data_IF_121502769725
#
_entry.id   IF_121502769725
#
_cell.length_a   1.000
_cell.length_b   1.000
_cell.length_c   1.000
_cell.angle_alpha   90.00
_cell.angle_beta   90.00
_cell.angle_gamma   90.00
#
_symmetry.space_group_name_H-M   'P 1'
#
loop_
_entity.id
_entity.type
_entity.pdbx_description
1 polymer ?
#
# COMPACT_ATOMS: atom_id res chain seq x y z
N UNK A 1 0.62 -4.31 -38.02
CA UNK A 1 0.34 -3.36 -37.06
C UNK A 1 -0.23 -3.78 -35.94
N UNK A 2 1.13 -3.96 -34.70
CA UNK A 2 0.70 -4.47 -33.02
C UNK A 2 -0.82 -3.76 -32.84
N UNK A 3 -1.83 -4.33 -32.29
CA UNK A 3 -3.08 -4.04 -31.98
C UNK A 3 -2.75 -2.93 -30.79
N UNK A 4 -2.88 -1.67 -30.69
CA UNK A 4 -2.68 -0.73 -29.52
C UNK A 4 -3.33 -1.76 -28.56
N UNK A 5 -3.18 -1.53 -26.92
CA UNK A 5 -3.81 -1.84 -26.13
C UNK A 5 -5.11 -0.32 -25.57
N UNK A 6 -6.49 -0.54 -26.09
CA UNK A 6 -7.46 -0.12 -25.70
C UNK A 6 -7.90 0.27 -24.62
N UNK A 7 -7.69 -0.56 -23.74
CA UNK A 7 -7.84 -0.52 -22.44
C UNK A 7 -6.96 -0.99 -21.01
N UNK A 8 -7.02 -0.79 -19.73
CA UNK A 8 -5.99 -0.64 -19.04
C UNK A 8 -6.81 -1.86 -18.19
N UNK A 9 -5.37 -2.84 -17.62
CA UNK A 9 -5.97 -4.00 -16.79
C UNK A 9 -4.30 -3.50 -15.30
N UNK A 10 -5.27 -4.01 -14.41
CA UNK A 10 -4.84 -3.47 -12.88
C UNK A 10 -4.90 -4.83 -11.75
N UNK A 11 -4.21 -5.31 -11.41
CA UNK A 11 -3.65 -6.22 -10.90
C UNK A 11 -3.58 -5.93 -9.05
N UNK A 12 -4.18 -6.00 -8.18
CA UNK A 12 -3.87 -6.33 -7.09
C UNK A 12 -3.54 -7.27 -6.59
N UNK A 13 -2.17 -7.37 -5.78
CA UNK A 13 -1.46 -8.89 -5.13
C UNK A 13 -1.66 -8.66 -3.57
N UNK A 14 -2.89 -9.72 -3.51
CA UNK A 14 -3.16 -9.44 -2.15
C UNK A 14 -2.52 -10.88 -1.68
N UNK A 15 -2.19 -11.13 -0.10
CA UNK A 15 -2.08 -11.74 0.52
C UNK A 15 -2.69 -13.81 0.57
N UNK A 16 -3.80 -13.22 -0.15
CA UNK A 16 -4.79 -14.80 -0.22
C UNK A 16 -5.44 -14.98 -1.06
N UNK A 17 -5.68 -13.69 -2.13
CA UNK A 17 -5.60 -13.93 -3.32
C UNK A 17 -4.99 -12.86 -4.18
N UNK A 18 -5.40 -12.80 -5.43
CA UNK A 18 -4.83 -11.84 -7.09
C UNK A 18 -6.08 -11.63 -7.59
N UNK A 19 -6.07 -9.92 -7.45
CA UNK A 19 -7.07 -10.24 -8.17
C UNK A 19 -7.25 -8.76 -9.63
N UNK A 20 -7.68 -9.07 -10.35
CA UNK A 20 -7.39 -8.17 -11.71
C UNK A 20 -8.83 -7.83 -12.36
N UNK A 21 -9.24 -6.63 -12.92
CA UNK A 21 -9.94 -5.94 -13.55
C UNK A 21 -8.96 -5.27 -14.70
N UNK A 22 -9.90 -5.47 -15.81
CA UNK A 22 -9.67 -4.89 -17.09
C UNK A 22 -11.19 -3.61 -17.49
N UNK A 23 -10.83 -3.00 -17.91
CA UNK A 23 -11.28 -1.86 -18.22
C UNK A 23 -11.08 -0.02 -19.48
N UNK A 24 -12.08 0.77 -19.26
CA UNK A 24 -11.99 1.71 -20.15
C UNK A 24 -12.43 2.97 -19.56
N UNK A 25 -12.45 3.96 -19.81
CA UNK A 25 -13.17 5.17 -19.39
C UNK A 25 -14.08 5.63 -20.75
N UNK A 26 -15.20 5.59 -20.39
CA UNK A 26 -16.37 5.75 -21.74
C UNK A 26 -16.12 7.79 -21.52
N UNK A 27 -17.33 7.86 -23.10
CA UNK A 27 -17.09 9.34 -22.89
C UNK A 27 -17.53 10.11 -21.80
N UNK A 28 -18.85 9.38 -20.93
CA UNK A 28 -19.29 10.30 -19.74
C UNK A 28 -18.51 10.27 -18.42
N UNK A 29 -17.16 10.24 -18.68
CA UNK A 29 -16.40 9.93 -17.75
C UNK A 29 -16.24 8.62 -16.89
N UNK A 30 -16.76 7.83 -17.18
CA UNK A 30 -17.23 6.56 -16.58
C UNK A 30 -16.68 5.44 -16.31
N UNK A 31 -16.36 4.34 -15.53
CA UNK A 31 -15.65 3.18 -16.11
C UNK A 31 -16.31 2.26 -16.54
N UNK A 32 -15.84 1.55 -17.69
CA UNK A 32 -16.68 0.17 -17.90
C UNK A 32 -15.74 -0.26 -17.91
N UNK A 33 -16.08 -1.95 -17.05
CA UNK A 33 -15.16 -3.06 -17.16
C UNK A 33 -15.72 -4.04 -17.63
N UNK A 34 -14.61 -4.14 -18.63
CA UNK A 34 -14.28 -5.04 -19.93
C UNK A 34 -14.40 -6.59 -19.56
N UNK A 35 -13.22 -6.91 -17.87
CA UNK A 35 -13.35 -8.05 -17.70
C UNK A 35 -12.54 -7.99 -16.13
N UNK A 36 -13.32 -9.12 -15.03
CA UNK A 36 -12.67 -9.38 -14.18
C UNK A 36 -12.29 -11.02 -13.53
N UNK A 37 -11.40 -11.17 -12.81
CA UNK A 37 -10.96 -12.29 -12.46
C UNK A 37 -10.44 -12.44 -10.92
N UNK A 38 -10.38 -13.16 -10.32
CA UNK A 38 -9.09 -13.84 -9.35
C UNK A 38 -8.83 -15.03 -9.18
N UNK A 39 -7.44 -15.21 -8.62
CA UNK A 39 -7.13 -16.79 -7.97
C UNK A 39 -6.78 -16.76 -6.65
N UNK A 40 -6.50 -17.55 -5.97
CA UNK A 40 -5.64 -17.93 -4.82
C UNK A 40 -4.44 -17.53 -5.07
N UNK A 41 -3.76 -16.42 -4.25
CA UNK A 41 -2.29 -16.24 -4.10
C UNK A 41 -1.17 -17.27 -3.57
N UNK A 42 -0.57 -17.22 -4.49
CA UNK A 42 0.83 -18.05 -4.21
C UNK A 42 2.55 -17.71 -3.81
N UNK A 43 3.25 -17.88 -3.46
CA UNK A 43 4.22 -16.92 -3.41
C UNK A 43 4.43 -15.63 -2.85
N UNK A 44 3.58 -15.43 -2.10
CA UNK A 44 2.97 -13.78 -1.35
C UNK A 44 2.62 -14.22 -0.11
N UNK A 45 3.69 -13.62 0.79
CA UNK A 45 3.33 -13.60 2.45
C UNK A 45 2.96 -11.76 2.64
N UNK A 46 1.94 -11.49 4.31
CA UNK A 46 2.35 -10.06 4.55
C UNK A 46 2.58 -8.94 3.25
N UNK A 47 1.87 -9.80 2.30
CA UNK A 47 1.56 -8.33 1.38
C UNK A 47 2.71 -8.21 0.22
N UNK A 48 3.91 -8.82 0.61
CA UNK A 48 5.24 -9.26 0.22
C UNK A 48 5.22 -10.26 -1.10
N UNK A 49 5.68 -10.27 -2.44
CA UNK A 49 5.89 -11.30 -3.47
C UNK A 49 7.44 -11.96 -2.62
N UNK A 50 7.26 -13.40 -2.18
CA UNK A 50 8.10 -13.80 -1.30
C UNK A 50 9.35 -14.68 -2.49
N UNK A 51 8.15 -15.38 -3.19
CA UNK A 51 8.66 -16.55 -4.42
C UNK A 51 8.07 -15.64 -5.68
N UNK A 52 8.85 -14.86 -6.72
CA UNK A 52 8.40 -14.53 -7.90
C UNK A 52 7.54 -15.65 -8.66
N UNK A 53 8.31 -17.04 -8.93
CA UNK A 53 8.02 -17.95 -9.88
C UNK A 53 6.48 -18.53 -9.60
N UNK A 54 6.30 -18.55 -8.35
CA UNK A 54 4.70 -18.87 -8.26
C UNK A 54 3.62 -18.07 -8.00
N UNK A 55 4.43 -16.73 -7.60
CA UNK A 55 3.29 -15.57 -8.12
C UNK A 55 3.38 -15.55 -9.77
N UNK A 56 4.32 -15.60 -10.05
CA UNK A 56 4.29 -15.46 -11.96
C UNK A 56 2.92 -16.56 -12.27
N UNK A 57 3.40 -17.97 -12.05
CA UNK A 57 2.58 -19.08 -12.10
C UNK A 57 1.02 -18.38 -12.27
N UNK A 58 0.57 -17.75 -10.93
CA UNK A 58 -1.04 -17.29 -10.36
C UNK A 58 -1.28 -16.27 -11.16
N UNK A 59 -0.44 -15.50 -11.73
CA UNK A 59 -0.60 -14.66 -12.47
C UNK A 59 -1.07 -14.32 -14.35
N UNK A 60 -0.15 -15.97 -14.65
CA UNK A 60 -0.11 -16.39 -15.88
C UNK A 60 -1.74 -16.79 -16.09
N UNK A 61 -2.04 -17.80 -15.04
CA UNK A 61 -3.69 -18.32 -15.10
C UNK A 61 -4.44 -17.16 -14.52
N UNK A 62 -4.11 -16.22 -14.02
CA UNK A 62 -5.44 -14.93 -13.98
C UNK A 62 -5.45 -14.33 -15.52
N UNK A 63 -4.61 -13.63 -16.52
CA UNK A 63 -4.39 -12.90 -17.39
C UNK A 63 -4.77 -14.00 -18.34
N UNK A 64 -4.36 -15.00 -18.77
CA UNK A 64 -5.48 -15.76 -19.68
C UNK A 64 -6.63 -15.90 -19.43
N UNK A 65 -7.40 -15.94 -18.47
CA UNK A 65 -8.70 -15.82 -18.37
C UNK A 65 -9.20 -14.85 -18.57
N UNK A 66 -8.63 -13.50 -18.08
CA UNK A 66 -8.92 -12.22 -18.57
C UNK A 66 -9.07 -11.83 -19.85
N UNK A 67 -7.99 -12.36 -20.75
CA UNK A 67 -7.97 -12.14 -21.89
C UNK A 67 -8.88 -13.02 -23.50
N UNK A 68 -9.53 -13.89 -22.66
CA UNK A 68 -10.84 -14.90 -23.06
C UNK A 68 -11.66 -13.80 -23.00
N UNK A 69 -12.10 -12.82 -21.95
CA UNK A 69 -12.97 -11.97 -21.41
C UNK A 69 -13.19 -10.89 -22.53
N UNK A 70 -11.81 -10.26 -22.64
CA UNK A 70 -11.51 -8.74 -23.15
C UNK A 70 -11.54 -9.25 -24.73
N UNK A 71 -11.48 -10.23 -25.03
CA UNK A 71 -10.97 -10.66 -27.13
C UNK A 71 -9.61 -9.93 -27.16
N UNK A 72 -9.05 -10.43 -26.69
CA UNK A 72 -7.61 -9.36 -26.77
C UNK A 72 -6.45 -9.71 -26.15
N UNK A 73 -5.40 -9.18 -26.36
CA UNK A 73 -4.35 -9.72 -26.09
C UNK A 73 -3.61 -8.38 -24.74
N UNK A 74 -3.21 -8.85 -23.32
CA UNK A 74 -2.86 -8.38 -22.48
C UNK A 74 -1.25 -7.84 -22.34
N UNK A 75 -0.66 -7.16 -22.62
CA UNK A 75 0.89 -6.93 -22.70
C UNK A 75 1.32 -6.07 -21.21
N UNK A 76 0.55 -5.15 -21.03
CA UNK A 76 0.76 -4.19 -20.16
C UNK A 76 -0.45 -4.43 -19.23
N UNK A 77 0.54 -4.45 -17.74
CA UNK A 77 -0.45 -4.70 -16.26
C UNK A 77 -0.06 -2.88 -15.34
N UNK A 78 -0.79 -2.40 -14.88
CA UNK A 78 -0.95 -2.23 -13.87
C UNK A 78 -1.01 -2.55 -12.98
N UNK A 79 0.10 -2.48 -11.56
CA UNK A 79 -0.48 -3.26 -10.08
C UNK A 79 0.28 -2.47 -9.33
N UNK A 80 -0.78 -3.28 -8.17
CA UNK A 80 -0.90 -2.62 -6.78
C UNK A 80 -0.54 -3.55 -5.94
N UNK A 81 0.21 -2.87 -4.40
CA UNK A 81 0.58 -4.13 -3.74
C UNK A 81 1.14 -3.40 -2.34
N UNK A 82 1.10 -3.70 -0.96
CA UNK A 82 1.77 -3.13 -0.13
C UNK A 82 2.06 -4.54 1.34
N UNK A 83 3.27 -4.43 1.42
CA UNK A 83 3.63 -4.79 2.61
C UNK A 83 4.09 -4.10 3.53
N UNK A 84 4.68 -4.55 4.61
CA UNK A 84 5.01 -4.06 5.93
C UNK A 84 6.80 -3.11 5.43
N UNK A 85 6.90 -2.09 6.47
CA UNK A 85 8.23 -0.99 5.99
C UNK A 85 7.71 0.27 5.00
N UNK A 86 6.19 0.47 5.05
CA UNK A 86 6.00 1.71 4.21
C UNK A 86 5.96 2.56 5.26
N UNK A 87 6.62 3.95 5.26
CA UNK A 87 6.88 4.58 5.89
C UNK A 87 6.65 5.99 5.23
N UNK A 88 6.04 7.37 6.18
CA UNK A 88 5.43 8.56 5.73
C UNK A 88 6.73 9.31 6.07
N UNK A 89 7.48 9.97 5.35
CA UNK A 89 8.46 11.14 5.98
C UNK A 89 7.95 12.41 5.05
N UNK A 90 8.28 13.55 5.65
CA UNK A 90 8.03 14.96 5.46
C UNK A 90 9.45 15.39 4.87
N UNK A 91 8.90 16.27 3.71
CA UNK A 91 10.25 16.59 3.19
C UNK A 91 10.12 18.63 3.16
N UNK A 92 10.87 19.26 3.48
CA UNK A 92 10.99 21.39 3.64
C UNK A 92 11.89 21.49 2.99
N UNK A 93 11.57 22.00 1.81
CA UNK A 93 12.88 22.69 1.09
C UNK A 93 12.04 24.22 0.70
N UNK A 94 13.35 24.23 0.28
CA UNK A 94 13.12 26.67 0.21
C UNK A 94 14.13 26.75 -1.29
N UNK A 95 13.63 27.57 -2.24
CA UNK A 95 14.19 28.03 -3.54
C UNK A 95 13.93 29.41 -3.21
N UNK A 96 14.78 30.12 -3.54
CA UNK A 96 14.51 31.25 -4.08
C UNK A 96 14.77 31.76 -5.04
N UNK A 97 13.75 33.00 -5.64
CA UNK A 97 13.32 33.07 -7.25
C UNK A 97 13.95 34.32 -7.01
N UNK A 98 14.97 34.30 -8.71
CA UNK A 98 15.88 35.39 -8.88
C UNK A 98 14.63 36.61 -9.89
N UNK A 99 13.91 36.28 -10.60
CA UNK A 99 12.41 36.63 -11.32
C UNK A 99 11.58 37.75 -10.34
N UNK A 100 11.35 37.15 -9.32
CA UNK A 100 10.65 37.19 -8.44
C UNK A 100 8.86 36.89 -8.87
N UNK A 101 8.79 35.84 -10.08
CA UNK A 101 7.55 35.07 -9.85
C UNK A 101 8.39 33.92 -10.30
N UNK A 102 7.44 32.82 -9.58
CA UNK A 102 7.82 31.30 -9.58
C UNK A 102 7.33 30.86 -10.69
N UNK A 103 8.28 29.82 -11.62
CA UNK A 103 7.93 29.15 -12.52
C UNK A 103 7.82 27.27 -12.14
N UNK A 104 7.53 27.23 -13.42
CA UNK A 104 7.55 25.47 -12.91
C UNK A 104 8.78 24.80 -12.57
N UNK A 105 9.93 25.94 -13.46
CA UNK A 105 11.10 25.35 -12.96
C UNK A 105 11.70 25.30 -11.69
N UNK A 106 11.03 26.34 -10.84
CA UNK A 106 11.35 26.24 -9.37
C UNK A 106 10.77 25.22 -8.78
N UNK A 107 9.74 25.05 -9.09
CA UNK A 107 9.00 23.55 -8.24
C UNK A 107 9.32 22.10 -8.63
N UNK A 108 9.51 22.11 -10.48
CA UNK A 108 10.19 20.84 -10.44
C UNK A 108 11.67 20.83 -10.01
N UNK A 109 12.40 21.91 -9.32
CA UNK A 109 13.68 21.79 -8.51
C UNK A 109 13.58 21.33 -7.40
N UNK A 110 12.61 21.74 -6.85
CA UNK A 110 12.28 21.34 -4.94
C UNK A 110 11.74 19.81 -5.30
N UNK A 111 10.91 19.23 -6.09
CA UNK A 111 10.49 18.31 -6.13
C UNK A 111 11.57 17.16 -6.10
N UNK A 112 12.76 17.33 -6.97
CA UNK A 112 13.85 17.18 -7.45
C UNK A 112 14.71 17.07 -6.21
N UNK A 113 14.79 17.99 -5.49
CA UNK A 113 15.73 18.04 -4.16
C UNK A 113 14.70 17.04 -3.17
N UNK A 114 13.63 16.56 -2.98
CA UNK A 114 12.28 15.85 -1.98
C UNK A 114 12.61 14.62 -2.87
N UNK A 115 13.18 14.29 -4.02
CA UNK A 115 13.31 13.26 -4.48
C UNK A 115 14.64 12.19 -4.03
N UNK A 116 15.30 13.53 -4.11
CA UNK A 116 17.05 12.89 -3.74
C UNK A 116 16.98 13.13 -2.30
N UNK A 117 16.25 12.89 -1.76
CA UNK A 117 15.98 13.24 -0.01
C UNK A 117 16.88 11.53 0.67
N UNK A 118 17.78 11.96 1.29
CA UNK A 118 18.65 10.60 1.69
C UNK A 118 17.75 9.45 2.58
N UNK A 119 17.57 8.41 2.06
CA UNK A 119 16.71 7.65 2.35
C UNK A 119 17.71 6.44 3.27
N UNK A 120 17.03 5.30 4.23
CA UNK A 120 17.86 4.05 4.33
C UNK A 120 18.26 3.27 3.56
N UNK A 121 19.44 2.96 3.33
CA UNK A 121 19.67 1.76 2.44
C UNK A 121 18.51 0.75 1.97
N UNK A 122 18.10 0.42 0.69
CA UNK A 122 17.37 -0.40 -0.18
C UNK A 122 16.17 0.34 0.18
N UNK A 123 15.76 1.67 0.73
CA UNK A 123 14.30 2.16 0.33
C UNK A 123 14.43 3.14 -0.64
N UNK A 124 12.98 3.47 -1.29
CA UNK A 124 12.83 4.31 -2.30
C UNK A 124 11.77 5.03 -2.33
N UNK A 125 11.62 6.37 -2.56
CA UNK A 125 10.15 7.30 -2.57
C UNK A 125 9.37 6.28 -3.92
N UNK A 126 8.29 5.92 -3.10
CA UNK A 126 6.63 5.52 -4.49
C UNK A 126 6.11 6.68 -4.67
N UNK A 127 5.77 7.70 -3.69
CA UNK A 127 4.75 8.75 -4.02
C UNK A 127 5.28 9.85 -3.10
N UNK A 128 4.73 10.65 -3.88
CA UNK A 128 4.95 12.08 -3.43
C UNK A 128 4.16 13.34 -3.32
N UNK A 129 3.34 13.81 -2.77
CA UNK A 129 2.51 14.61 -2.65
C UNK A 129 2.57 16.10 -2.19
N UNK A 130 2.59 17.07 -2.49
CA UNK A 130 2.48 18.31 -2.18
C UNK A 130 1.76 18.63 -0.99
N UNK A 131 1.99 19.11 0.31
CA UNK A 131 1.78 18.80 1.51
C UNK A 131 0.88 21.06 1.33
N UNK A 132 2.35 21.68 1.11
CA UNK A 132 2.06 23.06 1.27
C UNK A 132 3.40 24.15 0.45
N UNK A 133 3.22 25.04 0.11
CA UNK A 133 3.57 25.97 -0.07
C UNK A 133 3.65 27.19 0.63
N UNK A 134 4.90 27.92 0.57
CA UNK A 134 4.61 29.23 0.82
C UNK A 134 5.54 30.12 0.68
N UNK A 135 5.29 31.39 0.02
CA UNK A 135 5.56 32.30 -0.64
C UNK A 135 5.72 33.50 -0.26
N UNK A 136 6.78 34.38 0.12
CA UNK A 136 7.32 35.31 0.85
C UNK A 136 6.54 35.18 2.00
N UNK A 137 5.28 36.14 2.44
CA UNK A 137 4.63 36.55 3.25
C UNK A 137 3.38 35.40 3.72
N UNK A 138 3.17 35.02 2.41
CA UNK A 138 1.94 34.35 2.10
C UNK A 138 2.15 32.49 1.97
N UNK A 139 1.19 32.44 3.28
CA UNK A 139 1.00 30.82 3.48
C UNK A 139 -0.28 30.18 2.93
N UNK A 140 0.32 28.95 2.72
CA UNK A 140 -0.86 27.67 2.13
C UNK A 140 -1.22 28.10 0.77
N UNK A 141 -0.09 28.63 -0.10
CA UNK A 141 -0.26 28.83 -1.19
C UNK A 141 -0.54 27.08 -2.13
N UNK A 142 -1.76 27.03 -2.61
CA UNK A 142 -2.19 25.86 -3.42
C UNK A 142 -1.28 25.54 -4.74
N UNK A 143 -1.50 26.92 -5.48
CA UNK A 143 -0.95 26.60 -7.12
C UNK A 143 0.57 27.76 -6.85
N UNK A 144 1.56 27.13 -6.62
CA UNK A 144 2.76 28.12 -6.61
C UNK A 144 2.82 28.51 -7.97
N UNK A 145 2.86 28.47 -9.24
CA UNK A 145 3.11 29.03 -10.76
C UNK A 145 2.79 30.02 -10.66
N UNK A 146 3.51 31.08 -11.26
CA UNK A 146 2.74 32.63 -11.15
C UNK A 146 2.99 33.39 -10.42
N UNK A 147 2.79 32.77 -9.07
CA UNK A 147 2.46 33.43 -7.90
C UNK A 147 4.38 34.73 -7.52
N UNK A 148 3.72 36.19 -7.23
CA UNK A 148 4.84 37.00 -6.95
C UNK A 148 5.71 36.29 -5.64
N UNK A 149 6.99 36.40 -5.56
CA UNK A 149 7.76 36.33 -4.91
C UNK A 149 9.41 35.99 -5.01
N UNK A 150 10.22 36.00 -3.64
CA UNK A 150 11.37 35.76 -3.66
C UNK A 150 11.81 34.88 -3.11
N UNK A 151 11.03 34.02 -2.64
CA UNK A 151 11.36 32.89 -1.68
C UNK A 151 10.05 32.06 -1.64
N UNK A 152 10.30 31.34 -2.16
CA UNK A 152 9.66 30.10 -2.20
C UNK A 152 9.81 28.82 -1.06
N UNK A 153 9.03 27.83 -0.26
CA UNK A 153 9.24 27.12 0.99
C UNK A 153 8.26 25.88 0.13
N UNK A 154 8.70 25.03 -0.16
CA UNK A 154 7.37 23.91 -0.08
C UNK A 154 7.89 22.87 0.51
N UNK A 155 6.80 22.08 0.88
CA UNK A 155 6.87 20.87 1.82
C UNK A 155 5.92 20.10 1.30
N UNK A 156 6.60 18.52 0.95
CA UNK A 156 6.13 17.60 0.59
C UNK A 156 5.85 16.27 1.50
N UNK A 157 4.86 15.58 0.97
CA UNK A 157 4.60 14.46 2.30
C UNK A 157 5.25 12.75 1.15
N UNK A 158 6.11 12.04 1.35
CA UNK A 158 6.77 11.22 0.85
C UNK A 158 6.27 10.00 1.35
N UNK A 159 6.07 8.87 0.58
CA UNK A 159 5.95 7.47 0.76
C UNK A 159 6.95 6.92 0.72
N UNK A 160 7.41 6.34 1.42
CA UNK A 160 8.44 5.29 1.26
C UNK A 160 8.51 3.73 1.25
N UNK A 161 9.31 3.05 0.55
CA UNK A 161 8.81 1.19 1.19
C UNK A 161 10.18 0.89 0.15
N UNK A 162 10.70 -0.45 0.94
CA UNK A 162 11.49 -0.96 0.51
C UNK A 162 11.55 -1.25 -1.32
N UNK A 163 12.95 -0.75 -1.66
CA UNK A 163 12.53 -0.49 -3.44
C UNK A 163 12.70 -2.28 -3.93
N UNK A 164 12.83 -3.26 -3.18
CA UNK A 164 12.11 -4.39 -3.77
C UNK A 164 11.07 -5.41 -3.94
N UNK A 165 9.91 -4.56 -3.35
CA UNK A 165 8.65 -4.59 -3.98
C UNK A 165 8.81 -4.19 -5.43
N UNK A 166 9.09 -3.20 -5.93
CA UNK A 166 9.07 -2.87 -7.29
C UNK A 166 9.57 -4.23 -8.54
N UNK A 167 10.68 -4.49 -7.67
CA UNK A 167 11.94 -5.34 -8.46
C UNK A 167 11.33 -6.51 -8.25
N UNK A 168 10.79 -7.10 -7.68
CA UNK A 168 10.32 -8.67 -7.39
C UNK A 168 9.08 -8.66 -8.48
N UNK A 169 8.46 -7.97 -8.59
CA UNK A 169 6.53 -7.69 -9.11
C UNK A 169 7.52 -7.61 -10.71
N UNK A 170 8.19 -6.75 -10.77
CA UNK A 170 8.72 -6.25 -12.06
C UNK A 170 9.35 -7.71 -12.67
N UNK A 171 10.13 -8.79 -11.93
CA UNK A 171 10.65 -10.10 -12.41
C UNK A 171 9.60 -10.86 -12.57
N UNK A 172 8.69 -10.68 -11.91
CA UNK A 172 7.53 -11.66 -11.96
C UNK A 172 6.61 -11.39 -13.12
N UNK A 173 6.20 -10.07 -13.43
CA UNK A 173 5.39 -10.30 -14.38
C UNK A 173 5.98 -10.10 -15.46
N UNK A 174 7.48 -9.74 -15.88
CA UNK A 174 8.41 -10.25 -16.89
C UNK A 174 8.28 -11.62 -17.39
N UNK A 175 8.41 -12.37 -16.01
CA UNK A 175 8.43 -14.02 -16.64
C UNK A 175 6.98 -14.41 -17.11
N UNK A 176 5.87 -13.63 -17.28
CA UNK A 176 4.72 -14.17 -17.79
C UNK A 176 4.49 -13.37 -19.06
N UNK A 177 5.79 -12.69 -20.16
CA UNK A 177 5.87 -11.76 -21.05
C UNK A 177 4.96 -10.57 -21.14
N UNK A 178 4.62 -9.94 -20.01
CA UNK A 178 3.75 -8.85 -19.57
C UNK A 178 5.17 -7.76 -19.53
N UNK A 179 4.77 -6.76 -19.56
CA UNK A 179 5.17 -5.26 -18.75
C UNK A 179 4.85 -4.83 -17.85
N UNK A 180 5.72 -4.05 -16.63
CA UNK A 180 4.89 -3.53 -15.25
C UNK A 180 4.50 -2.06 -16.13
N UNK A 181 3.62 -1.77 -16.02
CA UNK A 181 3.06 -0.37 -16.28
C UNK A 181 3.49 0.30 -14.86
N UNK A 182 2.22 1.28 -14.48
CA UNK A 182 2.16 1.53 -13.34
C UNK A 182 2.33 0.66 -11.52
N UNK A 183 2.78 1.19 -10.55
CA UNK A 183 2.90 0.05 -9.46
C UNK A 183 2.58 1.57 -8.01
N UNK A 184 1.21 1.39 -7.72
CA UNK A 184 0.93 2.46 -6.88
C UNK A 184 0.79 1.13 -5.20
N UNK A 185 1.14 2.12 -4.47
CA UNK A 185 0.91 1.18 -3.42
C UNK A 185 -0.68 0.90 -2.91
N UNK A 186 -1.46 -0.11 -2.87
CA UNK A 186 -2.34 -0.62 -2.41
C UNK A 186 -3.31 0.35 -1.50
N UNK A 187 -2.81 1.01 -0.16
CA UNK A 187 -3.40 1.82 0.73
C UNK A 187 -3.95 2.63 -0.24
N UNK A 188 -3.40 3.22 -1.18
CA UNK A 188 -3.48 4.59 -2.03
C UNK A 188 -4.83 4.17 -2.96
N UNK A 189 -4.91 2.90 -3.47
CA UNK A 189 -5.29 2.15 -4.34
C UNK A 189 -7.24 2.47 -3.52
N UNK A 190 -6.97 1.44 -2.80
CA UNK A 190 -8.30 1.56 -1.68
C UNK A 190 -8.84 2.62 -1.07
N UNK A 191 -7.90 3.66 -0.75
CA UNK A 191 -8.63 4.78 -0.32
C UNK A 191 -9.48 5.50 -1.42
N UNK A 192 -8.80 5.69 -2.83
CA UNK A 192 -9.22 6.07 -4.04
C UNK A 192 -10.93 5.58 -4.53
N UNK A 193 -10.85 3.87 -3.84
CA UNK A 193 -12.20 3.55 -4.24
C UNK A 193 -13.22 3.93 -3.66
N UNK A 194 -13.40 4.31 -2.10
CA UNK A 194 -13.78 3.68 -0.53
C UNK A 194 -14.39 5.26 -0.30
N UNK A 195 -13.50 6.71 -0.44
CA UNK A 195 -13.86 7.59 -0.10
C UNK A 195 -14.23 9.07 -0.95
N UNK A 196 -15.24 9.85 -0.67
CA UNK A 196 -14.83 10.79 -1.28
C UNK A 196 -14.08 12.17 -1.44
N UNK A 197 -14.10 13.34 -1.76
CA UNK A 197 -12.90 14.17 -1.50
C UNK A 197 -13.34 15.27 -0.29
N UNK A 198 -14.96 15.08 -0.06
CA UNK A 198 -15.49 15.61 1.25
C UNK A 198 -15.13 15.17 2.56
N UNK A 199 -14.68 13.81 2.03
CA UNK A 199 -14.29 12.90 3.26
C UNK A 199 -12.89 13.32 3.43
N UNK A 200 -12.25 13.32 2.46
CA UNK A 200 -10.67 14.08 2.47
C UNK A 200 -9.99 15.03 3.20
N UNK A 201 -11.14 15.97 3.19
CA UNK A 201 -11.09 17.63 3.48
C UNK A 201 -11.51 17.76 5.01
N UNK A 202 -12.95 16.74 5.25
CA UNK A 202 -12.73 16.48 6.86
C UNK A 202 -11.95 16.28 7.75
N UNK A 203 -11.24 15.12 6.75
CA UNK A 203 -10.48 14.51 7.47
C UNK A 203 -10.90 13.18 7.90
N UNK A 204 -9.96 11.43 7.07
CA UNK A 204 -10.74 10.38 7.40
C UNK A 204 -9.81 9.65 7.52
N UNK A 205 -10.18 8.62 8.18
CA UNK A 205 -9.18 7.33 8.31
C UNK A 205 -9.45 6.32 7.41
N UNK A 206 -8.93 5.74 6.57
CA UNK A 206 -9.11 4.20 6.08
C UNK A 206 -8.28 3.36 6.26
N UNK A 207 -9.24 2.16 6.84
CA UNK A 207 -8.91 0.75 7.23
C UNK A 207 -9.07 -0.56 6.53
N UNK A 208 -8.31 -0.77 5.77
CA UNK A 208 -7.94 -2.09 5.17
C UNK A 208 -8.04 -3.37 5.78
N UNK A 209 -8.71 -4.11 6.71
CA UNK A 209 -8.46 -5.46 6.95
C UNK A 209 -8.32 -6.35 6.04
N UNK A 210 -7.57 -6.87 5.66
CA UNK A 210 -7.03 -7.83 4.20
C UNK A 210 -7.07 -9.37 4.79
N UNK A 211 -6.26 -10.24 4.36
CA UNK A 211 -5.68 -11.66 4.98
C UNK A 211 -4.43 -11.38 5.90
N UNK A 212 -3.34 -11.00 4.62
CA UNK A 212 -2.42 -11.20 5.11
C UNK A 212 -1.38 -9.30 5.82
N UNK A 213 -2.72 -8.38 6.15
CA UNK A 213 -2.00 -7.41 6.09
C UNK A 213 -3.35 -6.34 6.47
N UNK A 214 -3.04 -5.37 7.47
CA UNK A 214 -3.66 -4.36 7.87
C UNK A 214 -3.19 -3.10 7.62
N UNK A 215 -3.77 -2.41 6.15
CA UNK A 215 -3.21 -1.04 6.02
C UNK A 215 -4.13 0.25 6.32
N UNK A 216 -3.22 1.08 7.06
CA UNK A 216 -3.92 2.38 7.02
C UNK A 216 -3.52 3.74 6.30
N UNK A 217 -4.70 4.37 5.83
CA UNK A 217 -4.54 5.40 5.42
C UNK A 217 -4.99 6.91 5.63
N UNK A 218 -4.67 8.12 6.40
CA UNK A 218 -5.16 9.18 6.59
C UNK A 218 -5.26 10.54 6.16
N UNK A 219 -6.23 11.06 5.89
CA UNK A 219 -6.35 12.08 4.82
C UNK A 219 -6.96 12.97 5.75
N UNK A 220 -6.59 14.29 5.56
CA UNK A 220 -6.64 15.43 6.40
C UNK A 220 -6.85 16.83 4.95
N UNK A 221 -7.67 17.94 5.75
CA UNK A 221 -8.22 19.23 4.43
C UNK A 221 -7.16 18.50 2.70
N UNK A 222 -8.25 17.26 2.68
CA UNK A 222 -7.97 17.28 1.24
C UNK A 222 -6.78 16.53 0.20
N UNK A 223 -5.45 16.24 1.81
CA UNK A 223 -4.61 15.72 0.96
C UNK A 223 -3.94 14.41 2.19
N UNK A 224 -3.31 12.98 1.71
CA UNK A 224 -2.83 11.96 2.55
C UNK A 224 -1.55 13.14 3.58
N UNK A 225 -2.03 12.38 5.16
CA UNK A 225 -1.18 12.63 5.85
C UNK A 225 -0.18 11.75 6.47
N UNK A 226 -0.62 10.49 6.46
CA UNK A 226 -0.04 9.29 7.08
C UNK A 226 -0.44 7.87 6.63
N UNK A 227 0.46 7.01 5.68
CA UNK A 227 -0.08 5.98 4.95
C UNK A 227 1.25 4.73 6.42
N UNK A 228 0.48 3.86 6.61
CA UNK A 228 1.46 2.86 7.29
C UNK A 228 0.36 1.46 6.71
N UNK A 229 1.89 0.06 7.16
CA UNK A 229 0.95 -1.18 6.92
C UNK A 229 1.63 -1.83 8.65
N UNK A 230 0.45 -2.77 8.90
CA UNK A 230 0.49 -3.35 10.11
C UNK A 230 0.54 -4.95 9.16
N UNK A 231 1.93 -6.06 9.67
CA UNK A 231 1.80 -6.93 8.68
C UNK A 231 0.97 -8.54 9.65
N UNK A 232 -0.07 -8.06 10.18
CA UNK A 232 -0.89 -9.13 10.29
C UNK A 232 -2.95 -8.89 10.01
N UNK A 233 -3.73 -10.00 9.81
CA UNK A 233 -5.10 -9.47 9.65
C UNK A 233 -5.36 -10.82 9.97
N UNK A 234 -6.90 -11.06 8.53
CA UNK A 234 -7.19 -12.00 8.52
C UNK A 234 -6.85 -13.40 8.87
N UNK A 235 -5.94 -13.85 8.28
CA UNK A 235 -4.93 -14.75 8.52
C UNK A 235 -4.54 -15.32 10.59
N UNK A 236 -4.35 -14.48 10.80
CA UNK A 236 -3.56 -14.83 11.88
C UNK A 236 -4.75 -14.68 13.11
N UNK A 237 -6.18 -15.06 12.84
CA UNK A 237 -7.63 -15.06 13.54
C UNK A 237 -7.60 -16.31 13.10
N UNK A 238 -7.42 -17.08 12.03
CA UNK A 238 -7.72 -18.56 11.38
C UNK A 238 -6.63 -19.19 12.09
N UNK A 239 -5.58 -18.93 12.21
CA UNK A 239 -4.28 -19.76 13.13
C UNK A 239 -4.75 -19.89 14.14
N UNK A 240 -5.30 -18.68 14.89
CA UNK A 240 -6.00 -18.63 16.32
C UNK A 240 -6.77 -19.54 16.74
N UNK A 241 -7.66 -19.27 15.51
CA UNK A 241 -9.04 -20.55 15.59
C UNK A 241 -8.15 -22.25 15.69
N UNK A 242 -7.43 -22.35 14.28
CA UNK A 242 -6.53 -23.45 14.34
C UNK A 242 -5.95 -24.15 15.64
N UNK A 243 -5.61 -23.27 16.65
CA UNK A 243 -4.32 -23.62 18.20
C UNK A 243 -5.61 -23.85 18.92
N UNK A 244 -6.55 -23.04 19.04
CA UNK A 244 -7.34 -22.71 19.91
C UNK A 244 -8.67 -23.79 19.85
N UNK A 245 -9.04 -24.04 18.74
CA UNK A 245 -9.71 -25.05 18.42
C UNK A 245 -9.23 -26.70 18.71
N UNK A 246 -8.24 -26.70 18.15
CA UNK A 246 -7.13 -27.94 17.57
C UNK A 246 -7.43 -28.27 16.35
N UNK A 247 -7.46 -27.47 15.20
CA UNK A 247 -8.28 -28.48 14.18
C UNK A 247 -6.92 -28.20 12.80
N UNK A 248 -7.39 -28.93 11.23
CA UNK A 248 -6.58 -28.21 10.19
C UNK A 248 -6.87 -27.05 10.22
N UNK A 249 -6.05 -26.27 9.81
CA UNK A 249 -6.53 -24.93 8.50
C UNK A 249 -7.26 -24.82 7.97
N UNK A 250 -7.36 -25.69 7.21
CA UNK A 250 -8.76 -25.86 6.38
C UNK A 250 -9.84 -25.54 6.80
N UNK A 251 -10.57 -26.03 8.13
CA UNK A 251 -12.09 -26.25 8.96
C UNK A 251 -11.75 -24.93 9.74
N UNK A 252 -10.76 -24.14 10.11
CA UNK A 252 -10.06 -23.03 10.72
C UNK A 252 -10.62 -21.51 10.25
N UNK A 253 -10.22 -21.89 8.46
CA UNK A 253 -10.94 -20.94 7.62
C UNK A 253 -12.46 -20.98 7.69
N UNK A 254 -12.87 -22.19 7.06
CA UNK A 254 -13.83 -22.48 7.17
C UNK A 254 -15.10 -21.76 8.22
N UNK A 255 -14.64 -22.31 9.41
CA UNK A 255 -15.20 -21.98 10.62
C UNK A 255 -15.27 -20.31 10.83
N UNK A 256 -14.31 -19.76 10.55
CA UNK A 256 -14.07 -18.13 10.48
C UNK A 256 -15.31 -17.65 9.59
N UNK A 257 -15.38 -18.01 8.07
CA UNK A 257 -16.11 -17.69 7.37
C UNK A 257 -17.29 -17.84 7.19
N UNK A 258 -18.12 -18.83 7.91
CA UNK A 258 -19.36 -19.56 7.95
C UNK A 258 -19.66 -18.80 9.26
N UNK A 259 -18.72 -18.92 10.39
CA UNK A 259 -20.07 -19.12 11.75
C UNK A 259 -18.89 -17.82 12.64
N UNK A 260 -18.17 -17.17 12.06
CA UNK A 260 -17.37 -16.07 12.91
C UNK A 260 -17.86 -14.50 13.41
N UNK A 261 -18.19 -14.66 13.97
CA UNK A 261 -18.45 -12.90 14.46
C UNK A 261 -17.41 -12.51 15.45
N UNK A 262 -17.41 -10.88 15.55
CA UNK A 262 -16.66 -9.70 15.77
C UNK A 262 -16.63 -10.03 17.36
N UNK A 263 -17.99 -9.76 17.77
CA UNK A 263 -18.68 -10.05 19.46
C UNK A 263 -18.90 -11.32 19.98
N UNK A 264 -18.02 -11.65 20.95
CA UNK A 264 -18.29 -12.92 21.27
C UNK A 264 -20.24 -12.48 22.49
N UNK A 265 -20.29 -11.69 22.76
CA UNK A 265 -21.70 -11.32 23.06
C UNK A 265 -22.52 -10.99 22.41
N UNK A 266 -22.34 -11.67 21.46
CA UNK A 266 -23.78 -11.28 19.82
C UNK A 266 -23.80 -13.15 19.91
N UNK A 267 -22.95 -14.03 19.67
CA UNK A 267 -22.94 -15.54 19.38
C UNK A 267 -23.77 -16.09 20.51
N UNK A 268 -24.89 -16.78 19.94
CA UNK A 268 -25.44 -17.80 20.21
C UNK A 268 -24.99 -18.92 20.93
N UNK A 269 -25.56 -18.87 22.55
CA UNK A 269 -24.34 -19.89 23.50
C UNK A 269 -25.05 -21.50 23.43
N UNK A 270 -25.92 -21.61 22.77
CA UNK A 270 -25.99 -23.28 22.88
C UNK A 270 -25.45 -23.45 21.22
N UNK A 271 -25.37 -23.06 20.34
CA UNK A 271 -25.14 -23.40 18.90
C UNK A 271 -23.47 -23.93 19.34
N UNK A 272 -23.74 -25.41 18.54
CA UNK A 272 -21.97 -25.64 18.18
C UNK A 272 -22.16 -26.08 16.67
N UNK A 273 -20.86 -26.37 16.26
CA UNK A 273 -20.63 -26.62 14.96
C UNK A 273 -19.45 -28.19 15.20
N UNK A 274 -19.83 -29.28 14.58
CA UNK A 274 -19.37 -30.21 14.49
C UNK A 274 -18.14 -30.41 13.49
N UNK A 275 -16.94 -30.63 13.77
CA UNK A 275 -16.04 -30.80 12.91
C UNK A 275 -16.08 -32.26 12.45
N UNK A 276 -15.55 -32.75 11.17
CA UNK A 276 -15.35 -34.13 11.34
C UNK A 276 -14.30 -34.15 11.59
N UNK A 277 -14.10 -35.83 12.16
CA UNK A 277 -13.06 -36.50 12.75
C UNK A 277 -11.86 -36.54 11.18
N UNK A 278 -10.25 -36.78 11.13
CA UNK A 278 -9.63 -37.63 10.55
C UNK A 278 -8.49 -38.47 10.70
N UNK A 279 -8.23 -38.83 9.95
CA UNK A 279 -7.13 -40.32 10.36
C UNK A 279 -7.29 -40.78 11.95
N UNK A 280 -8.62 -40.59 12.42
CA UNK A 280 -9.10 -41.78 13.38
C UNK A 280 -8.81 -41.03 14.38
N UNK A 281 -9.20 -39.67 14.51
CA UNK A 281 -9.15 -38.59 15.51
C UNK A 281 -10.83 -39.17 15.40
N UNK A 282 -11.79 -38.58 16.80
CA UNK A 282 -13.09 -38.89 16.56
C UNK A 282 -13.53 -37.24 16.34
N UNK A 283 -14.73 -36.71 15.96
CA UNK A 283 -15.30 -35.28 15.57
C UNK A 283 -15.18 -34.29 17.05
N UNK A 284 -14.95 -33.35 16.64
CA UNK A 284 -15.12 -32.66 17.11
C UNK A 284 -15.94 -30.98 17.34
N UNK A 285 -16.49 -31.00 18.62
CA UNK A 285 -17.58 -29.66 19.02
C UNK A 285 -17.25 -28.88 18.59
N UNK A 286 -17.43 -27.51 18.00
CA UNK A 286 -16.92 -26.45 18.69
C UNK A 286 -17.90 -25.42 18.73
N UNK A 287 -18.23 -24.55 20.11
CA UNK A 287 -19.25 -23.87 19.81
C UNK A 287 -18.85 -22.50 19.57
N UNK A 288 -19.88 -21.78 18.92
CA UNK A 288 -19.92 -20.57 17.82
C UNK A 288 -19.70 -19.50 19.25
N UNK A 289 -19.91 -19.25 20.46
CA UNK A 289 -19.37 -18.62 21.66
C UNK A 289 -17.63 -18.50 22.04
N UNK A 290 -17.10 -19.55 21.95
CA UNK A 290 -15.71 -20.35 22.09
C UNK A 290 -15.36 -19.78 20.49
N UNK A 291 -15.66 -19.96 19.83
CA UNK A 291 -15.19 -19.27 18.13
C UNK A 291 -15.11 -17.81 18.41
N UNK A 292 -16.20 -17.27 18.65
CA UNK A 292 -16.70 -15.61 18.94
C UNK A 292 -15.61 -14.97 19.45
N UNK A 293 -15.07 -15.70 20.94
CA UNK A 293 -14.26 -14.78 21.80
C UNK A 293 -12.91 -15.19 21.26
N UNK A 294 -12.64 -16.08 20.75
CA UNK A 294 -11.30 -16.66 20.12
C UNK A 294 -11.18 -15.36 18.75
N UNK A 295 -12.16 -15.19 17.81
CA UNK A 295 -11.88 -13.79 16.84
C UNK A 295 -11.50 -13.14 17.20
N UNK A 296 -12.73 -12.50 18.73
CA UNK A 296 -13.07 -11.03 18.84
C UNK A 296 -11.59 -10.89 19.57
N UNK A 297 -10.74 -11.73 20.31
CA UNK A 297 -9.29 -11.35 21.01
C UNK A 297 -8.89 -11.06 19.46
N UNK A 298 -8.41 -11.63 18.28
CA UNK A 298 -7.08 -11.33 17.77
C UNK A 298 -7.92 -10.40 17.05
N UNK A 299 -8.83 -9.61 17.11
CA UNK A 299 -9.35 -8.51 15.94
C UNK A 299 -9.33 -7.56 17.17
N UNK A 300 -9.04 -7.45 18.41
CA UNK A 300 -8.89 -6.57 19.17
C UNK A 300 -7.36 -5.92 18.94
N UNK A 301 -6.54 -6.74 19.10
CA UNK A 301 -5.25 -6.37 18.81
C UNK A 301 -5.23 -6.31 17.51
N UNK A 302 -5.64 -6.41 16.51
CA UNK A 302 -5.94 -5.67 14.99
C UNK A 302 -6.12 -4.33 15.33
N UNK A 303 -7.16 -4.09 15.99
CA UNK A 303 -7.31 -2.48 16.19
C UNK A 303 -7.08 -2.00 16.78
N UNK A 304 -6.47 -2.75 17.80
CA UNK A 304 -5.52 -1.65 18.86
C UNK A 304 -4.22 -1.43 17.71
N UNK A 305 -3.69 -2.20 16.91
CA UNK A 305 -2.59 -1.90 16.15
C UNK A 305 -2.94 -0.57 15.32
N UNK A 306 -4.04 -1.06 14.60
CA UNK A 306 -4.82 0.22 13.95
C UNK A 306 -4.58 1.42 15.00
N UNK A 307 -5.70 1.63 16.02
CA UNK A 307 -5.89 2.97 16.66
C UNK A 307 -4.00 3.52 16.68
N UNK A 308 -3.52 2.73 17.21
CA UNK A 308 -1.82 3.39 17.70
C UNK A 308 -1.57 3.72 16.28
N UNK A 309 -1.14 3.25 14.95
CA UNK A 309 -1.04 4.28 13.72
C UNK A 309 -1.63 5.79 13.51
N UNK A 310 -3.09 5.38 14.12
CA UNK A 310 -4.09 6.36 13.89
C UNK A 310 -3.44 7.96 15.28
N UNK A 311 -2.96 7.45 16.12
CA UNK A 311 -2.61 7.83 17.17
C UNK A 311 -1.06 8.67 16.11
N UNK A 312 -0.47 7.73 15.93
CA UNK A 312 0.74 8.24 15.68
C UNK A 312 0.70 9.35 14.42
N UNK A 313 -0.02 9.40 13.80
CA UNK A 313 -0.38 10.04 12.39
C UNK A 313 -0.57 11.37 12.76
N UNK A 314 -1.06 11.56 14.03
CA UNK A 314 -1.33 13.27 14.68
C UNK A 314 -2.57 13.36 13.82
N UNK A 315 -3.52 12.38 13.83
CA UNK A 315 -5.13 12.91 13.32
C UNK A 315 -6.10 13.38 14.61
N UNK A 316 -5.72 12.50 15.79
CA UNK A 316 -6.64 12.15 16.90
C UNK A 316 -6.84 14.24 17.21
N UNK A 317 -5.61 15.01 16.96
CA UNK A 317 -5.42 16.04 17.53
C UNK A 317 -6.57 17.14 16.46
N UNK A 318 -7.44 17.01 15.81
CA UNK A 318 -7.85 17.29 14.42
C UNK A 318 -9.36 16.14 14.31
N UNK A 319 -10.53 16.96 13.77
CA UNK A 319 -11.85 16.27 13.53
C UNK A 319 -11.97 15.80 12.86
N UNK A 320 -11.14 14.26 12.96
CA UNK A 320 -11.42 13.33 12.04
C UNK A 320 -13.26 12.92 11.72
N UNK A 321 -13.49 12.62 11.12
CA UNK A 321 -15.49 12.18 10.05
C UNK A 321 -15.12 11.07 10.85
N UNK A 322 -14.48 9.83 11.03
CA UNK A 322 -14.70 8.74 11.51
C UNK A 322 -13.54 7.80 10.81
N UNK A 323 -14.00 6.35 10.53
CA UNK A 323 -13.22 5.19 10.21
C UNK A 323 -13.78 4.39 8.83
N UNK A 324 -13.39 4.91 7.60
CA UNK A 324 -13.96 3.83 6.52
C UNK A 324 -13.37 2.14 6.83
N UNK A 325 -13.90 1.26 7.01
CA UNK A 325 -13.07 -0.33 6.94
C UNK A 325 -13.50 -0.97 5.91
N UNK A 326 -12.38 -1.47 5.24
CA UNK A 326 -12.57 -2.21 4.10
C UNK A 326 -11.52 -3.41 4.06
N UNK A 327 -11.47 -4.08 3.40
CA UNK A 327 -11.00 -5.81 3.77
C UNK A 327 -11.86 -7.00 2.87
N UNK A 328 -11.30 -8.22 3.34
CA UNK A 328 -11.51 -9.23 3.42
C UNK A 328 -11.91 -9.39 4.94
N UNK A 329 -11.50 -9.02 6.25
CA UNK A 329 -12.26 -9.18 7.14
C UNK A 329 -13.24 -8.34 7.52
N UNK A 330 -13.63 -7.46 6.91
CA UNK A 330 -14.80 -6.06 7.27
C UNK A 330 -16.01 -7.55 7.13
N UNK A 331 -15.91 -8.57 6.53
CA UNK A 331 -17.42 -9.50 6.23
C UNK A 331 -17.78 -10.13 7.32
N UNK A 332 -17.02 -10.22 9.01
CA UNK A 332 -17.37 -10.70 9.75
C UNK A 332 -17.98 -9.89 10.55
N UNK A 333 -19.44 -10.58 10.73
CA UNK A 333 -20.79 -9.49 11.24
C UNK A 333 -19.97 -8.82 13.07
N UNK A 334 -20.50 -7.77 13.32
CA UNK A 334 -20.28 -7.13 13.84
C UNK A 334 -18.89 -6.39 14.56
N UNK A 335 -17.94 -6.21 13.07
CA UNK A 335 -16.47 -5.96 13.19
C UNK A 335 -17.03 -4.95 13.30
N UNK A 336 -17.72 -3.52 12.53
CA UNK A 336 -17.94 -2.34 12.88
C UNK A 336 -17.95 -1.51 14.36
N UNK A 337 -18.98 -2.39 15.05
CA UNK A 337 -19.38 -2.46 16.00
C UNK A 337 -17.84 -2.49 16.96
N UNK A 338 -17.33 -3.35 17.05
CA UNK A 338 -16.29 -3.56 17.81
C UNK A 338 -15.35 -2.35 17.37
N UNK A 339 -15.29 -2.30 15.95
CA UNK A 339 -13.98 -0.70 15.89
C UNK A 339 -14.53 0.60 16.23
N UNK A 340 -15.65 0.58 16.26
CA UNK A 340 -16.21 1.86 17.43
C UNK A 340 -15.74 1.78 18.64
N UNK A 341 -16.20 0.69 19.30
CA UNK A 341 -16.07 0.04 21.06
C UNK A 341 -14.83 0.80 20.99
N UNK A 342 -13.84 -0.24 20.88
CA UNK A 342 -12.60 0.03 20.60
C UNK A 342 -11.49 1.30 20.72
N UNK A 343 -11.95 2.16 19.43
CA UNK A 343 -11.02 3.25 19.25
C UNK A 343 -12.25 4.46 19.65
N UNK A 344 -13.35 4.38 19.75
CA UNK A 344 -14.36 5.63 20.19
C UNK A 344 -14.64 6.92 19.39
N UNK A 345 -14.28 6.07 18.02
CA UNK A 345 -14.49 6.78 16.86
C UNK A 345 -15.45 6.28 15.66
N UNK A 346 -16.28 7.00 14.81
CA UNK A 346 -17.40 6.71 14.35
C UNK A 346 -16.70 5.78 12.94
N UNK A 347 -17.32 4.85 12.92
CA UNK A 347 -16.77 3.74 11.42
C UNK A 347 -18.08 3.37 10.44
N UNK A 348 -17.65 3.32 9.24
CA UNK A 348 -18.56 2.62 8.38
C UNK A 348 -18.00 1.69 7.67
N UNK A 349 -18.33 0.69 6.69
CA UNK A 349 -18.23 0.09 5.82
C UNK A 349 -17.46 1.02 4.21
N UNK A 350 -16.36 0.14 3.58
CA UNK A 350 -16.11 1.19 2.70
C UNK A 350 -17.18 0.76 1.22
N UNK A 351 -17.69 1.62 0.40
CA UNK A 351 -18.27 0.93 -0.59
C UNK A 351 -17.84 2.16 -1.93
N UNK A 352 -18.34 1.11 -2.96
CA UNK A 352 -17.26 2.37 -4.13
C UNK A 352 -17.73 3.38 -4.41
N UNK A 353 -17.05 4.93 -4.40
CA UNK A 353 -17.39 5.71 -4.73
C UNK A 353 -16.86 5.77 -6.72
N UNK A 354 -16.52 4.83 -7.08
CA UNK A 354 -16.28 4.82 -8.43
C UNK A 354 -17.56 5.14 -9.23
N UNK A 355 -16.93 6.41 -10.39
CA UNK A 355 -18.48 5.91 -11.52
C UNK A 355 -18.44 4.77 -12.28
N UNK A 356 -18.85 3.81 -12.25
CA UNK A 356 -19.41 2.10 -13.00
C UNK A 356 -20.11 2.56 -14.03
N UNK A 357 -20.26 2.17 -15.47
CA UNK A 357 -20.54 2.30 -16.47
C UNK A 357 -22.01 1.70 -16.12
N UNK A 358 -21.45 0.56 -15.84
CA UNK A 358 -22.40 -1.18 -15.63
C UNK A 358 -22.67 -1.61 -14.13
N UNK A 359 -23.14 -2.33 -13.89
CA UNK A 359 -24.10 -2.67 -12.26
C UNK A 359 -23.15 -2.72 -11.32
N UNK A 360 -23.44 -2.71 -9.87
CA UNK A 360 -22.86 -2.75 -8.76
C UNK A 360 -22.32 -4.08 -8.27
N UNK A 361 -21.67 -4.80 -9.03
CA UNK A 361 -21.26 -5.90 -8.87
C UNK A 361 -19.56 -6.14 -8.38
N UNK A 362 -19.43 -4.98 -8.56
CA UNK A 362 -17.87 -4.36 -8.40
C UNK A 362 -18.01 -3.87 -6.53
N UNK A 363 -18.87 -3.60 -6.06
CA UNK A 363 -19.16 -2.81 -4.42
C UNK A 363 -18.46 -4.01 -3.38
N UNK A 364 -18.50 -5.06 -3.92
CA UNK A 364 -17.96 -6.28 -3.08
C UNK A 364 -16.50 -5.93 -2.29
N UNK A 365 -16.19 -5.52 -1.17
CA UNK A 365 -14.71 -5.52 -0.57
C UNK A 365 -13.70 -6.53 -1.63
N UNK A 366 -14.09 -7.23 -1.77
CA UNK A 366 -12.82 -7.96 -2.96
C UNK A 366 -12.56 -7.13 -4.12
N UNK A 367 -13.23 -6.43 -4.56
CA UNK A 367 -12.87 -5.60 -5.88
C UNK A 367 -12.38 -4.56 -5.70
N UNK A 368 -12.39 -3.40 -4.76
CA UNK A 368 -12.46 -2.31 -4.39
C UNK A 368 -10.93 -1.93 -4.91
N UNK A 369 -9.49 -2.22 -4.02
CA UNK A 369 -8.43 -2.28 -4.15
C UNK A 369 -7.91 -2.43 -5.77
N UNK A 370 -8.61 -3.03 -6.17
CA UNK A 370 -8.36 -3.16 -7.89
C UNK A 370 -8.69 -2.20 -8.81
N UNK A 371 -10.28 -1.82 -8.15
CA UNK A 371 -10.97 -0.95 -8.79
C UNK A 371 -10.63 0.77 -8.42
N UNK A 372 -10.44 1.17 -7.76
CA UNK A 372 -9.35 2.38 -7.75
C UNK A 372 -8.18 2.34 -8.00
N UNK A 373 -7.65 1.40 -8.06
CA UNK A 373 -6.43 1.16 -9.16
C UNK A 373 -6.31 1.35 -10.34
N UNK A 374 -7.89 1.19 -10.94
CA UNK A 374 -7.98 1.07 -11.97
C UNK A 374 -8.60 2.38 -12.33
N UNK A 375 -9.33 3.27 -11.43
CA UNK A 375 -9.45 4.72 -11.40
C UNK A 375 -8.59 5.27 -11.05
N UNK A 376 -7.42 5.21 -10.70
CA UNK A 376 -6.01 5.59 -10.74
C UNK A 376 -4.88 5.92 -11.99
N UNK A 377 -5.35 4.45 -12.92
CA UNK A 377 -4.26 4.07 -14.21
C UNK A 377 -5.27 5.16 -15.41
N UNK A 378 -6.62 5.06 -15.20
CA UNK A 378 -7.54 5.41 -16.27
C UNK A 378 -7.69 6.93 -16.05
N UNK A 379 -8.13 7.79 -15.24
CA UNK A 379 -7.42 8.99 -14.40
C UNK A 379 -6.43 10.02 -15.67
N UNK A 380 -5.37 9.57 -16.21
CA UNK A 380 -4.64 10.12 -16.49
C UNK A 380 -3.94 11.37 -15.69
N UNK A 381 -4.46 11.76 -14.63
CA UNK A 381 -4.21 12.59 -13.16
C UNK A 381 -2.65 12.18 -13.48
N UNK A 382 -2.14 12.92 -14.15
CA UNK A 382 -0.02 12.81 -14.17
C UNK A 382 0.14 11.82 -13.42
N UNK A 383 0.81 10.69 -13.19
CA UNK A 383 1.07 10.06 -12.20
C UNK A 383 2.41 9.97 -12.55
N UNK A 384 2.85 11.61 -13.04
CA UNK A 384 4.09 12.30 -12.96
C UNK A 384 4.37 12.65 -11.41
N UNK A 385 2.83 12.54 -10.84
CA UNK A 385 3.32 13.15 -9.17
C UNK A 385 3.76 12.03 -8.45
N UNK A 386 3.42 10.36 -8.69
CA UNK A 386 3.93 9.66 -8.23
C UNK A 386 4.75 8.39 -9.37
N UNK A 387 5.77 9.10 -10.57
CA UNK A 387 6.28 8.62 -11.04
C UNK A 387 7.64 10.25 -12.17
N UNK A 388 8.27 9.94 -11.17
CA UNK A 388 9.89 10.16 -11.56
C UNK A 388 11.02 9.29 -11.07
N UNK A 389 11.03 8.01 -11.92
CA UNK A 389 11.56 6.93 -11.25
C UNK A 389 12.18 6.23 -12.79
N UNK A 390 12.48 7.09 -13.70
CA UNK A 390 13.28 6.44 -14.61
C UNK A 390 14.02 7.50 -16.02
N UNK A 391 14.98 7.59 -15.41
CA UNK A 391 15.92 8.04 -16.74
C UNK A 391 17.40 8.19 -16.09
N UNK A 392 17.72 6.90 -16.71
CA UNK A 392 19.27 6.63 -16.97
C UNK A 392 20.05 7.78 -16.39
N UNK A 393 20.85 7.12 -14.68
CA UNK A 393 22.27 8.15 -14.82
C UNK A 393 23.14 7.26 -15.55
N UNK A 394 23.68 8.02 -16.78
CA UNK A 394 24.45 7.38 -17.71
C UNK A 394 25.89 7.08 -17.21
N UNK A 395 26.66 5.97 -16.55
CA UNK A 395 27.95 5.93 -16.31
C UNK A 395 28.61 6.23 -18.02
N UNK A 396 28.92 7.25 -17.66
CA UNK A 396 30.07 7.70 -18.52
C UNK A 396 31.51 7.19 -18.43
N UNK A 397 31.39 5.52 -18.95
CA UNK A 397 32.45 4.40 -19.49
C UNK A 397 33.93 6.00 -19.80
N UNK A 398 34.92 6.49 -18.39
CA UNK A 398 35.49 7.30 -19.00
C UNK A 398 36.60 6.16 -19.67
N UNK A 399 37.12 6.32 -21.14
CA UNK A 399 37.86 6.35 -22.29
C UNK A 399 38.93 5.94 -21.38
N UNK A 400 39.70 4.65 -20.87
CA UNK A 400 40.88 4.05 -20.74
C UNK A 400 42.14 4.77 -22.34
N UNK A 401 42.30 6.40 -22.01
CA UNK A 401 43.78 5.86 -23.38
C UNK A 401 44.77 4.93 -22.80
N UNK A 402 45.01 4.39 -23.61
CA UNK A 402 47.21 3.53 -23.60
C UNK A 402 47.45 4.89 -23.49
N UNK A 403 48.52 5.30 -22.83
CA UNK A 403 49.83 6.07 -23.08
C UNK A 403 50.83 5.15 -22.12
N UNK A 404 51.85 4.60 -22.42
CA UNK A 404 52.84 3.53 -21.89
C UNK A 404 53.82 4.35 -20.93
N UNK A 405 54.86 3.53 -20.14
CA UNK A 405 55.81 4.12 -19.81
C UNK A 405 56.00 4.93 -19.28
N UNK A 406 56.10 4.60 -17.84
CA UNK A 406 57.78 4.75 -16.72
C UNK A 406 57.54 6.46 -16.22
N UNK A 407 57.24 6.86 -14.91
CA UNK A 407 58.27 7.03 -14.15
C UNK A 407 57.82 7.38 -12.54
N UNK A 408 59.16 6.96 -11.17
CA UNK A 408 58.37 7.61 -10.26
C UNK A 408 57.61 6.81 -9.49
N UNK A 409 57.58 5.22 -8.56
CA UNK A 409 58.41 5.49 -7.64
C UNK A 409 58.66 6.55 -6.46
N UNK A 410 58.03 5.99 -5.43
CA UNK A 410 58.52 7.05 -3.93
C UNK A 410 57.23 7.88 -3.78
N UNK A 411 56.41 7.40 -2.50
CA UNK A 411 55.33 8.27 -1.76
C UNK A 411 54.43 7.33 -1.04
N UNK A 412 54.88 5.91 -0.63
CA UNK A 412 54.42 5.03 0.33
C UNK A 412 55.63 4.85 1.37
N UNK A 413 55.20 5.97 2.31
CA UNK A 413 55.56 6.13 3.79
C UNK A 413 55.10 7.43 4.79
N UNK A 414 54.00 7.62 5.15
CA UNK A 414 53.77 8.26 5.94
C UNK A 414 52.39 8.12 6.36
N UNK A 415 51.72 8.02 7.53
CA UNK A 415 51.09 8.04 8.54
C UNK A 415 49.74 6.81 8.36
N UNK A 416 49.96 5.73 8.74
CA UNK A 416 48.88 5.19 9.09
C UNK A 416 49.83 4.57 10.93
N UNK A 417 49.13 5.92 11.29
CA UNK A 417 48.77 5.38 13.01
C UNK A 417 47.93 6.30 13.49
N UNK A 418 47.24 6.46 13.85
CA UNK A 418 46.23 6.84 14.81
C UNK A 418 44.17 6.38 14.64
N UNK A 419 44.08 4.87 14.75
CA UNK A 419 42.95 4.67 15.79
C UNK A 419 43.19 3.29 16.67
N UNK A 420 43.40 4.17 18.02
CA UNK A 420 43.43 3.13 18.85
C UNK A 420 43.73 3.96 20.16
N UNK A 421 42.68 3.90 20.83
CA UNK A 421 42.41 4.61 22.52
C UNK A 421 40.86 5.59 22.77
N UNK A 422 40.36 4.63 23.04
CA UNK A 422 38.98 5.17 23.76
C UNK A 422 37.69 3.95 24.35
N UNK A 423 38.15 3.34 25.08
CA UNK A 423 37.62 2.40 25.66
C UNK A 423 38.57 1.95 27.25
N UNK A 424 37.73 2.10 28.11
CA UNK A 424 38.21 1.51 29.45
C UNK A 424 39.35 2.49 30.33
N UNK A 425 38.94 3.06 31.71
CA UNK A 425 37.95 2.86 32.44
C UNK A 425 38.55 3.69 33.62
N UNK A 426 37.62 3.98 34.20
CA UNK A 426 37.92 4.73 35.70
C UNK A 426 36.22 4.53 36.45
N UNK A 427 36.53 3.43 37.19
CA UNK A 427 35.43 3.05 38.19
C UNK A 427 35.96 3.71 40.09
N UNK A 428 34.96 3.83 40.73
CA UNK A 428 34.96 4.36 41.75
C UNK A 428 35.02 5.31 42.46
N UNK A 429 34.65 6.51 42.92
CA UNK A 429 33.84 6.46 44.91
C UNK A 429 32.96 7.30 44.72
N UNK A 430 32.33 6.55 45.68
CA UNK A 430 30.74 7.24 46.79
C UNK A 430 29.67 7.08 45.92
#
# INVERSE_FOLDING_TARGET
>A
MASKQEFKVVVDIGTTKITALAGIRNENSRIEILGHDRVPSRGIKRGIVQNPEEFAGALRHLITRLEEQVEGKIRVVDVTMAGQGITTLTFEGTRYIESGLVSQSDVDYLEKEAYNMPLEPGYRIYHMFPKSYAIGDESNVIVPVGHEGRKMTACYTLITAPASYRDTVEKAVSRCGLQLGSFVLSPLAIAEAVISEEEKDLGVVVADIGGGTTKVTVFSEGRLIYMAVIPFAGEVITRDIKEGCSILQKWAEQLKIQYGQAMGDFAEEEKVVTIPGHSGWEPKEISFKSLAYIIQARLEEIIDSLLYQIEKSGLLSHSAQGIVVSGGTCKLPNLLQLVKFRTGMDARLGFSQVRAASGNDFDKPAFLTALGMLQLSLASRDLSQYKKTSRQGGFKEIAKEKTGTGFLSNLGKKVTQQISLIFEDDDANT
#
